data_IF_516745008267
#
_entry.id   IF_516745008267
#
_cell.length_a   1.000
_cell.length_b   1.000
_cell.length_c   1.000
_cell.angle_alpha   90.00
_cell.angle_beta   90.00
_cell.angle_gamma   90.00
#
_symmetry.space_group_name_H-M   'P 1'
#
loop_
_entity.id
_entity.type
_entity.pdbx_description
1 polymer ?
#
# COMPACT_ATOMS: atom_id res chain seq x y z
N UNK A 1 10.18 0.26 -9.76
CA UNK A 1 10.18 0.69 -7.85
C UNK A 1 11.31 -0.90 -7.79
N UNK A 2 12.25 -1.20 -6.96
CA UNK A 2 12.95 -2.55 -6.53
C UNK A 2 12.41 -2.91 -5.61
N UNK A 3 12.81 -4.04 -5.03
CA UNK A 3 12.12 -5.28 -4.00
C UNK A 3 12.59 -4.19 -2.52
N UNK A 4 13.58 -3.80 -2.26
CA UNK A 4 14.31 -2.84 -1.27
C UNK A 4 13.44 -1.41 -0.95
N UNK A 5 13.43 -0.71 -2.16
CA UNK A 5 12.24 0.48 -1.97
C UNK A 5 11.01 -0.11 -1.81
N UNK A 6 10.50 -1.07 -2.40
CA UNK A 6 8.94 -1.53 -2.17
C UNK A 6 9.08 -2.06 -0.41
N UNK A 7 9.98 -2.61 0.55
CA UNK A 7 9.93 -3.13 1.20
C UNK A 7 10.12 -2.46 2.21
N UNK A 8 10.63 -1.37 2.17
CA UNK A 8 11.25 0.05 2.47
C UNK A 8 9.62 1.22 3.03
N UNK A 9 9.11 0.75 2.09
CA UNK A 9 7.96 2.33 2.10
C UNK A 9 7.08 1.47 2.42
N UNK A 10 6.77 0.10 2.53
CA UNK A 10 5.96 -0.39 3.77
C UNK A 10 6.42 -0.98 5.13
N UNK A 11 7.33 -0.84 5.11
CA UNK A 11 8.04 -0.80 6.68
C UNK A 11 7.94 0.19 7.29
N UNK A 12 8.21 1.76 6.41
CA UNK A 12 7.74 2.86 7.04
C UNK A 12 6.04 2.81 7.30
N UNK A 13 5.52 2.99 6.25
CA UNK A 13 4.40 3.52 6.78
C UNK A 13 3.24 2.29 7.66
N UNK A 14 3.98 0.87 8.02
CA UNK A 14 3.67 0.37 9.41
C UNK A 14 4.44 0.54 10.43
N UNK A 15 5.59 1.54 10.40
CA UNK A 15 6.22 1.75 11.35
C UNK A 15 6.75 0.34 11.78
N UNK A 16 6.83 -0.63 11.49
CA UNK A 16 7.40 -1.93 11.65
C UNK A 16 8.92 -2.08 12.30
N UNK A 17 9.34 -2.83 13.19
CA UNK A 17 10.41 -2.81 14.06
C UNK A 17 11.77 -3.24 12.95
N UNK A 18 11.59 -3.82 12.28
CA UNK A 18 12.50 -4.94 10.78
C UNK A 18 11.83 -5.23 9.80
N UNK A 19 12.86 -5.45 8.60
CA UNK A 19 12.62 -5.45 7.56
C UNK A 19 11.85 -6.72 7.59
N UNK A 20 12.42 -7.72 8.27
CA UNK A 20 12.25 -9.34 8.44
C UNK A 20 10.44 -9.33 8.69
N UNK A 21 9.78 -8.32 9.77
CA UNK A 21 8.35 -8.77 9.77
C UNK A 21 7.91 -8.46 9.03
N UNK A 22 8.47 -7.14 8.20
CA UNK A 22 7.80 -6.13 6.75
C UNK A 22 7.70 -7.34 5.65
N UNK A 23 8.72 -8.20 5.36
CA UNK A 23 8.42 -8.82 4.35
C UNK A 23 7.59 -10.49 4.84
N UNK A 24 7.60 -10.55 6.16
CA UNK A 24 6.47 -11.53 6.24
C UNK A 24 4.67 -10.98 6.34
N UNK A 25 5.04 -9.87 6.51
CA UNK A 25 3.48 -9.22 6.68
C UNK A 25 3.08 -8.89 4.87
N UNK A 26 3.95 -8.74 4.01
CA UNK A 26 3.61 -8.79 2.72
C UNK A 26 3.26 -9.74 2.11
N UNK A 27 4.13 -11.04 2.45
CA UNK A 27 4.65 -12.47 1.92
C UNK A 27 2.75 -12.93 2.51
N UNK A 28 2.62 -12.97 3.40
CA UNK A 28 1.26 -12.96 3.92
C UNK A 28 -0.32 -12.68 3.87
N UNK A 29 -0.18 -11.48 3.41
CA UNK A 29 -0.89 -10.77 2.53
C UNK A 29 -1.18 -11.34 1.46
N UNK A 30 -0.29 -10.84 0.51
CA UNK A 30 0.00 -11.22 -1.55
C UNK A 30 -0.40 -12.46 -1.52
N UNK A 31 0.49 -13.69 -0.78
CA UNK A 31 -0.09 -14.96 -1.08
C UNK A 31 -1.17 -15.58 -0.20
N UNK A 32 -2.06 -15.02 0.46
CA UNK A 32 -3.53 -15.28 0.69
C UNK A 32 -4.21 -14.42 -0.21
N UNK A 33 -4.12 -13.39 -0.52
CA UNK A 33 -4.71 -12.57 -2.07
C UNK A 33 -4.65 -13.92 -3.16
N UNK A 34 -3.07 -14.30 -3.26
CA UNK A 34 -3.54 -15.16 -4.71
C UNK A 34 -4.08 -16.50 -4.36
N UNK A 35 -4.38 -16.81 -3.45
CA UNK A 35 -5.33 -17.86 -3.18
C UNK A 35 -6.83 -17.14 -3.30
N UNK A 36 -7.15 -16.59 -3.00
CA UNK A 36 -8.15 -15.79 -3.30
C UNK A 36 -8.76 -15.76 -4.57
N UNK A 37 -8.41 -15.01 -5.80
CA UNK A 37 -8.40 -14.74 -6.93
C UNK A 37 -7.90 -15.94 -7.38
N UNK A 38 -8.91 -16.35 -9.18
CA UNK A 38 -8.18 -16.65 -10.30
C UNK A 38 -6.64 -16.62 -10.51
N UNK A 39 -5.45 -17.27 -10.79
CA UNK A 39 -4.42 -17.58 -11.17
C UNK A 39 -4.22 -16.43 -11.90
N UNK A 40 -4.56 -16.00 -13.16
CA UNK A 40 -4.85 -14.94 -14.19
C UNK A 40 -4.95 -13.75 -13.48
N UNK A 41 -6.09 -13.63 -12.93
CA UNK A 41 -6.26 -12.23 -12.18
C UNK A 41 -4.77 -11.95 -11.41
N UNK A 42 -4.32 -12.83 -10.52
CA UNK A 42 -3.52 -12.89 -9.59
C UNK A 42 -2.02 -12.38 -10.66
N UNK A 43 -2.07 -13.40 -11.73
CA UNK A 43 -0.52 -12.62 -12.34
C UNK A 43 -0.51 -11.39 -13.40
N UNK A 44 -1.98 -11.21 -13.77
CA UNK A 44 -2.21 -9.47 -14.15
C UNK A 44 -2.01 -8.36 -12.88
N UNK A 45 -2.81 -8.55 -11.87
CA UNK A 45 -2.71 -7.89 -10.52
C UNK A 45 -1.01 -7.74 -10.39
N UNK A 46 -0.48 -8.52 -10.60
CA UNK A 46 1.51 -8.44 -10.01
C UNK A 46 2.09 -8.17 -10.86
N UNK A 47 1.99 -7.86 -11.98
CA UNK A 47 2.50 -8.15 -13.71
C UNK A 47 3.53 -6.63 -13.35
N UNK A 48 2.84 -5.35 -12.76
CA UNK A 48 3.76 -4.44 -12.42
C UNK A 48 4.49 -4.37 -10.80
N UNK A 49 4.77 -5.28 -10.28
CA UNK A 49 5.36 -5.61 -9.35
C UNK A 49 6.67 -6.01 -9.19
N UNK A 50 7.72 -5.69 -8.43
CA UNK A 50 9.24 -6.08 -8.03
C UNK A 50 8.98 -7.93 -8.34
N UNK A 51 9.61 -8.68 -8.80
CA UNK A 51 10.10 -9.96 -9.25
C UNK A 51 9.23 -10.80 -8.00
N UNK A 52 10.37 -10.53 -6.90
CA UNK A 52 9.78 -11.19 -5.37
C UNK A 52 8.37 -11.24 -5.30
N UNK A 53 8.49 -9.60 -4.90
CA UNK A 53 7.00 -9.34 -4.93
C UNK A 53 5.76 -9.97 -5.42
N UNK A 54 6.03 -10.31 -6.85
CA UNK A 54 4.86 -10.45 -7.70
C UNK A 54 4.84 -11.99 -7.40
N UNK A 55 6.12 -12.88 -7.00
CA UNK A 55 6.34 -14.15 -6.96
C UNK A 55 5.35 -15.02 -5.63
N UNK A 56 5.26 -13.92 -4.55
CA UNK A 56 4.06 -14.07 -3.61
C UNK A 56 2.62 -14.61 -4.01
N UNK A 57 2.34 -13.73 -5.00
CA UNK A 57 0.69 -13.76 -5.47
C UNK A 57 0.80 -15.01 -6.26
N UNK A 58 1.29 -15.44 -6.96
CA UNK A 58 1.78 -16.47 -8.03
C UNK A 58 2.57 -17.72 -7.83
N UNK A 59 3.90 -17.74 -8.09
CA UNK A 59 4.61 -18.89 -8.09
C UNK A 59 4.79 -19.44 -6.29
N UNK A 60 4.78 -19.34 -5.71
CA UNK A 60 4.54 -18.91 -4.03
C UNK A 60 2.99 -19.22 -3.96
N UNK A 61 2.22 -19.51 -4.65
CA UNK A 61 0.61 -19.70 -4.11
C UNK A 61 0.53 -21.68 -4.76
N UNK A 62 0.29 -22.22 -4.73
CA UNK A 62 -0.31 -23.48 -5.05
C UNK A 62 -1.55 -24.39 -5.90
N UNK A 63 -2.90 -23.02 -4.96
CA UNK A 63 -4.01 -23.28 -5.32
C UNK A 63 -4.84 -21.87 -5.43
N UNK A 64 -5.04 -21.91 -6.26
CA UNK A 64 -5.69 -19.91 -7.15
C UNK A 64 -7.63 -20.57 -6.66
N UNK A 65 -8.35 -19.11 -6.58
CA UNK A 65 -9.59 -19.49 -6.62
C UNK A 65 -10.44 -19.99 -5.67
N UNK A 66 -9.49 -20.41 -4.46
CA UNK A 66 -10.33 -20.58 -3.21
C UNK A 66 -11.41 -19.90 -2.65
N UNK A 67 -12.09 -19.83 -2.44
CA UNK A 67 -13.35 -19.09 -1.98
C UNK A 67 -13.34 -19.07 -0.45
N UNK A 68 -13.16 -18.37 0.47
CA UNK A 68 -13.19 -17.48 1.87
C UNK A 68 -13.63 -16.44 1.77
N UNK A 69 -14.07 -15.78 2.86
CA UNK A 69 -14.24 -14.44 3.17
C UNK A 69 -13.33 -13.58 4.09
N UNK A 70 -13.71 -12.32 4.33
CA UNK A 70 -12.46 -11.44 4.88
C UNK A 70 -12.30 -12.03 5.83
N UNK A 71 -12.81 -13.05 7.16
CA UNK A 71 -12.41 -13.25 8.16
C UNK A 71 -11.42 -14.25 8.07
N UNK A 72 -11.31 -14.92 7.32
CA UNK A 72 -10.72 -16.43 7.36
C UNK A 72 -9.64 -15.80 6.52
N UNK A 73 -9.16 -14.86 5.52
CA UNK A 73 -8.64 -14.03 5.12
C UNK A 73 -7.55 -13.35 6.13
N UNK A 74 -7.97 -13.08 7.11
CA UNK A 74 -7.15 -12.33 8.19
C UNK A 74 -6.79 -13.48 8.91
N UNK A 75 -7.55 -14.58 9.17
CA UNK A 75 -6.81 -15.55 10.05
C UNK A 75 -5.87 -15.70 9.31
N UNK A 76 -5.73 -16.30 8.46
CA UNK A 76 -5.13 -17.03 7.34
C UNK A 76 -3.30 -16.02 7.43
N UNK A 77 -3.49 -14.65 7.33
CA UNK A 77 -2.41 -13.64 7.15
C UNK A 77 -1.95 -13.46 8.69
N UNK A 78 -2.84 -13.58 9.81
CA UNK A 78 -2.19 -13.70 11.33
C UNK A 78 -1.65 -14.86 11.66
N UNK A 79 -1.84 -15.81 10.66
CA UNK A 79 -1.34 -17.37 10.87
C UNK A 79 0.36 -16.87 10.53
N UNK A 80 0.14 -16.93 9.14
CA UNK A 80 1.34 -16.84 8.12
C UNK A 80 1.92 -16.31 8.51
N UNK A 81 1.93 -14.38 9.27
CA UNK A 81 2.66 -13.89 9.64
C UNK A 81 3.55 -14.06 11.48
N UNK A 82 2.77 -14.78 12.06
CA UNK A 82 3.42 -15.54 13.23
C UNK A 82 3.42 -14.84 14.59
N UNK A 83 3.81 -15.15 15.29
CA UNK A 83 3.70 -15.01 16.60
C UNK A 83 4.04 -13.05 17.12
N UNK A 84 2.57 -13.27 17.84
CA UNK A 84 2.63 -11.33 18.26
C UNK A 84 1.62 -10.66 17.41
N UNK A 85 1.33 -11.19 16.01
CA UNK A 85 0.29 -10.52 15.46
C UNK A 85 -1.18 -11.09 15.28
N UNK A 86 -1.65 -10.18 15.82
CA UNK A 86 -3.06 -10.59 16.06
C UNK A 86 -4.16 -10.25 14.82
N UNK A 87 -5.59 -10.69 14.86
CA UNK A 87 -6.60 -10.55 13.59
C UNK A 87 -6.55 -8.96 13.51
N UNK A 88 -6.44 -7.90 14.65
CA UNK A 88 -6.37 -6.61 14.29
C UNK A 88 -5.23 -5.56 13.55
N UNK A 89 -4.35 -6.32 13.62
CA UNK A 89 -2.68 -6.38 12.99
C UNK A 89 -2.67 -6.68 11.93
N UNK A 90 -2.85 -7.66 11.42
CA UNK A 90 -3.27 -8.29 10.43
C UNK A 90 -3.88 -8.00 9.58
N UNK A 91 -4.81 -7.72 10.07
CA UNK A 91 -6.33 -6.28 9.08
C UNK A 91 -5.55 -4.72 9.08
N UNK A 92 -4.56 -4.42 9.82
CA UNK A 92 -4.36 -3.06 9.84
C UNK A 92 -3.18 -3.49 8.30
N UNK A 93 -2.37 -4.54 8.48
CA UNK A 93 -1.17 -4.52 7.90
C UNK A 93 -1.86 -4.66 6.33
N UNK A 94 -2.43 -5.57 6.15
CA UNK A 94 -2.90 -6.36 4.70
C UNK A 94 -4.00 -4.81 4.26
N UNK A 95 -4.37 -4.10 4.78
CA UNK A 95 -4.71 -2.57 4.20
C UNK A 95 -4.16 -2.00 3.67
N UNK A 96 -2.76 -1.30 4.36
CA UNK A 96 -1.97 -0.66 4.27
C UNK A 96 -1.04 -1.33 2.99
N UNK A 97 -1.12 -2.37 2.92
CA UNK A 97 -0.09 -3.41 1.77
C UNK A 97 -1.03 -3.06 0.68
N UNK A 98 -2.18 -3.31 0.74
CA UNK A 98 -3.04 -3.12 -0.42
C UNK A 98 -2.98 -1.77 -0.76
N UNK A 99 -3.60 -0.83 -0.17
CA UNK A 99 -3.28 0.62 -0.15
C UNK A 99 -1.99 0.71 -1.10
N UNK A 100 -0.73 0.64 -0.53
CA UNK A 100 0.30 0.64 -1.28
C UNK A 100 0.33 0.34 -2.96
N UNK A 101 -0.04 -1.32 -3.19
CA UNK A 101 0.26 -1.56 -4.46
C UNK A 101 -0.42 -1.24 -5.22
N UNK A 102 -1.97 -0.49 -4.55
CA UNK A 102 -2.86 -0.26 -6.00
C UNK A 102 -2.00 1.02 -5.99
N UNK A 103 -1.52 2.01 -6.02
CA UNK A 103 -0.71 2.60 -6.32
C UNK A 103 0.56 2.49 -7.54
N UNK A 104 1.00 1.26 -7.19
CA UNK A 104 1.92 0.77 -8.02
C UNK A 104 1.56 -0.19 -9.25
N UNK A 105 0.29 -0.47 -9.49
CA UNK A 105 0.05 -1.01 -10.60
C UNK A 105 -1.37 -0.54 -11.73
N UNK A 106 -1.43 -1.02 -13.04
CA UNK A 106 -2.76 0.04 -13.66
C UNK A 106 -4.18 0.14 -12.80
N UNK A 107 -4.92 1.17 -12.75
CA UNK A 107 -5.49 1.13 -12.30
C UNK A 107 -7.06 -0.10 -12.09
N UNK A 108 -6.57 -0.42 -14.03
CA UNK A 108 -8.40 -1.46 -14.31
C UNK A 108 -7.64 -2.52 -13.46
N UNK A 109 -6.51 -3.15 -13.10
CA UNK A 109 -5.80 -4.11 -12.27
C UNK A 109 -6.26 -3.88 -11.10
N UNK A 110 -6.07 -2.80 -10.27
CA UNK A 110 -7.02 -2.88 -8.64
C UNK A 110 -8.39 -3.18 -9.27
N UNK A 111 -9.20 -2.57 -10.14
CA UNK A 111 -10.40 -2.24 -10.39
C UNK A 111 -10.85 -4.06 -10.63
N UNK A 112 -9.92 -4.79 -11.12
CA UNK A 112 -10.23 -6.17 -11.55
C UNK A 112 -9.70 -6.92 -10.46
N UNK A 113 -9.21 -7.07 -9.80
CA UNK A 113 -8.77 -7.23 -8.20
C UNK A 113 -10.30 -7.22 -7.30
N UNK A 114 -10.38 -6.36 -7.22
CA UNK A 114 -11.89 -5.56 -6.71
C UNK A 114 -12.89 -6.27 -7.23
N UNK A 115 -13.51 -6.35 -8.63
CA UNK A 115 -14.39 -7.44 -8.97
C UNK A 115 -14.61 -8.99 -8.31
N UNK A 116 -13.06 -9.13 -8.09
CA UNK A 116 -13.28 -10.39 -7.34
C UNK A 116 -13.24 -10.83 -6.10
N UNK A 117 -14.14 -9.68 -5.08
CA UNK A 117 -14.02 -9.64 -4.25
C UNK A 117 -15.15 -9.12 -3.00
N UNK A 118 -16.18 -10.07 -3.04
CA UNK A 118 -17.67 -9.51 -3.02
C UNK A 118 -17.59 -8.44 -1.26
N UNK A 119 -18.26 -7.11 -1.72
CA UNK A 119 -17.99 -6.51 -0.65
C UNK A 119 -19.11 -6.52 0.50
N UNK A 120 -20.22 -6.76 0.06
CA UNK A 120 -21.04 -6.60 1.13
C UNK A 120 -20.86 -7.06 2.28
N UNK A 121 -21.62 -6.54 3.10
CA UNK A 121 -21.06 -7.24 4.82
C UNK A 121 -21.94 -8.32 4.73
N UNK A 122 -23.18 -8.67 4.46
CA UNK A 122 -24.17 -10.53 4.31
C UNK A 122 -23.12 -11.10 3.05
N UNK A 123 -22.43 -10.63 2.29
CA UNK A 123 -21.14 -11.20 1.33
C UNK A 123 -20.18 -11.09 1.08
N UNK A 124 -19.29 -12.01 2.22
CA UNK A 124 -17.92 -11.91 2.09
C UNK A 124 -17.42 -10.85 3.34
N UNK A 125 -17.71 -9.88 2.99
CA UNK A 125 -16.95 -8.16 3.83
C UNK A 125 -16.14 -7.89 3.31
N UNK A 126 -15.73 -8.15 2.20
CA UNK A 126 -14.07 -8.07 0.83
C UNK A 126 -14.07 -6.10 1.09
N UNK A 127 -15.28 -5.35 1.20
CA UNK A 127 -14.92 -3.95 1.56
C UNK A 127 -13.91 -3.83 2.67
N UNK A 128 -13.77 -4.46 3.90
CA UNK A 128 -12.94 -4.03 4.52
C UNK A 128 -11.32 -4.06 4.43
N UNK A 129 -11.08 -4.98 3.08
CA UNK A 129 -9.64 -4.94 2.79
C UNK A 129 -9.71 -3.24 2.03
N UNK A 130 -10.55 -2.80 1.48
CA UNK A 130 -10.17 -1.59 0.44
C UNK A 130 -10.74 -0.31 1.76
N UNK A 131 -11.11 -0.26 2.98
CA UNK A 131 -10.95 0.73 3.71
C UNK A 131 -9.97 2.29 3.46
N UNK A 132 -8.44 1.77 3.64
CA UNK A 132 -7.46 3.00 2.90
C UNK A 132 -7.72 3.48 2.30
N UNK A 133 -8.16 2.80 0.62
CA UNK A 133 -7.93 2.87 -0.72
C UNK A 133 -9.23 4.13 -0.31
N UNK A 134 -10.14 3.50 0.02
CA UNK A 134 -11.52 4.58 -0.08
C UNK A 134 -11.58 5.75 0.83
N UNK A 135 -10.43 5.29 1.73
CA UNK A 135 -10.48 6.81 2.70
C UNK A 135 -9.30 8.11 1.94
N UNK A 136 -9.01 7.99 0.79
CA UNK A 136 -7.90 8.45 -0.10
C UNK A 136 -6.60 8.03 0.34
N UNK A 137 -6.37 7.34 0.95
CA UNK A 137 -5.07 6.04 0.51
C UNK A 137 -4.12 6.83 2.02
N UNK A 138 -3.31 5.90 2.56
CA UNK A 138 -2.61 6.18 3.83
C UNK A 138 -2.10 7.99 4.09
N UNK A 139 -1.83 8.31 3.11
CA UNK A 139 -1.87 9.86 3.26
C UNK A 139 -2.63 10.91 4.02
N UNK A 140 -3.99 10.44 3.49
CA UNK A 140 -4.91 11.44 4.28
C UNK A 140 -5.72 10.39 5.63
N UNK A 141 -4.97 9.44 5.61
CA UNK A 141 -5.72 8.56 6.90
C UNK A 141 -4.87 8.55 7.95
N UNK A 142 -3.62 9.32 7.49
CA UNK A 142 -3.09 9.41 8.34
C UNK A 142 -2.96 11.24 9.34
N UNK A 143 -3.23 11.74 8.77
CA UNK A 143 -4.17 13.12 8.73
C UNK A 143 -4.96 12.93 9.30
N UNK A 144 -6.39 12.52 9.14
CA UNK A 144 -7.43 12.22 9.86
C UNK A 144 -7.13 11.53 11.38
N UNK A 145 -5.92 10.86 12.28
CA UNK A 145 -5.59 10.15 12.93
C UNK A 145 -4.78 11.30 14.09
N UNK A 146 -4.15 11.75 12.99
CA UNK A 146 -3.21 12.69 14.10
C UNK A 146 -3.48 14.14 14.43
N UNK A 147 -5.28 14.26 13.55
CA UNK A 147 -5.95 15.47 14.24
C UNK A 147 -5.24 16.65 13.43
N UNK A 148 -4.49 16.26 12.31
CA UNK A 148 -3.92 17.47 11.99
C UNK A 148 -4.74 17.97 10.74
N UNK A 149 -5.06 19.28 10.67
CA UNK A 149 -6.14 20.31 9.57
C UNK A 149 -4.88 20.56 8.32
N UNK A 150 -4.87 20.58 7.66
CA UNK A 150 -4.83 20.88 6.05
C UNK A 150 -3.39 21.88 6.45
N UNK A 151 -2.12 21.55 6.21
CA UNK A 151 -0.92 22.59 6.35
C UNK A 151 -1.43 23.37 5.37
N UNK A 152 -1.45 24.45 5.61
CA UNK A 152 -1.34 25.38 3.96
C UNK A 152 0.16 25.05 3.15
N UNK A 153 0.21 25.11 2.24
CA UNK A 153 1.62 24.63 1.50
C UNK A 153 2.12 26.24 1.48
N UNK A 154 3.32 26.19 1.93
CA UNK A 154 4.39 27.48 1.99
C UNK A 154 4.14 27.97 0.26
N UNK A 155 3.51 28.44 -0.40
CA UNK A 155 3.89 29.52 -1.29
C UNK A 155 5.16 30.12 -1.28
N UNK A 156 6.16 29.39 -1.96
CA UNK A 156 7.03 30.11 -2.13
C UNK A 156 7.29 31.45 -2.54
N UNK A 157 6.49 32.30 -2.21
CA UNK A 157 7.31 33.68 -2.56
C UNK A 157 8.75 33.91 -2.75
N UNK A 158 8.88 34.45 -4.17
CA UNK A 158 10.40 34.46 -4.58
C UNK A 158 10.43 36.35 -4.50
N UNK A 159 10.75 36.99 -3.47
CA UNK A 159 11.35 38.07 -3.59
C UNK A 159 13.07 38.14 -4.32
N UNK A 160 13.44 37.93 -5.51
CA UNK A 160 14.45 38.41 -5.67
C UNK A 160 15.22 39.84 -5.77
N UNK A 161 16.33 39.71 -5.63
CA UNK A 161 17.49 41.21 -5.98
C UNK A 161 17.42 42.47 -5.15
N UNK A 162 18.21 42.18 -4.17
CA UNK A 162 19.15 43.50 -3.04
C UNK A 162 20.09 43.58 -3.93
N UNK A 163 20.19 44.05 -4.69
CA UNK A 163 21.11 45.24 -5.21
C UNK A 163 22.88 45.15 -4.92
N UNK A 164 23.33 44.76 -6.30
CA UNK A 164 25.23 45.12 -5.90
C UNK A 164 25.52 45.50 -7.55
N UNK A 165 25.27 46.94 -7.61
CA UNK A 165 25.71 47.75 -8.46
C UNK A 165 26.95 48.89 -8.46
N UNK A 166 27.97 48.53 -8.74
CA UNK A 166 29.10 49.56 -8.62
C UNK A 166 29.76 50.11 -9.70
N UNK A 167 29.56 51.83 -9.82
CA UNK A 167 30.18 52.35 -10.19
C UNK A 167 30.39 53.05 -11.75
N UNK A 168 30.98 54.35 -11.79
CA UNK A 168 31.08 55.04 -13.10
C UNK A 168 29.97 55.66 -13.96
N UNK A 169 29.97 56.94 -14.13
CA UNK A 169 30.74 58.09 -14.17
C UNK A 169 29.97 59.59 -14.25
N UNK A 170 30.71 60.67 -15.09
CA UNK A 170 31.46 61.27 -15.27
C UNK A 170 31.25 63.01 -14.50
N UNK A 171 32.19 64.11 -14.12
CA UNK A 171 32.15 65.31 -14.86
C UNK A 171 31.26 66.30 -13.58
N UNK A 172 32.30 67.28 -13.36
CA UNK A 172 32.94 68.87 -13.40
C UNK A 172 33.83 68.81 -12.52
#
# INVERSE_FOLDING_TARGET
MNFDEFTGEIQHRLELPDTGRTVRAIRATLMTLGQRIPEGNAEDFAANLPLEIKWYMTGAVREHGQRFDWREFIERVSEIEGEGVDASEAAYHARIIVDFVETQVPPSDFQQLRDQLPESQDDENWRKLFEVVDAGGWGEAQEAQTGGGPQPATTTKGDADDADDPGDEPNE
#
